data_IF_666998348426
#
_entry.id   IF_666998348426
#
_cell.length_a   1.000
_cell.length_b   1.000
_cell.length_c   1.000
_cell.angle_alpha   90.00
_cell.angle_beta   90.00
_cell.angle_gamma   90.00
#
_symmetry.space_group_name_H-M   'P 1'
#
loop_
_entity.id
_entity.type
_entity.pdbx_description
1 polymer ?
#
# COMPACT_ATOMS: atom_id res chain seq x y z
N UNK A 1 31.61 16.98 17.55
CA UNK A 1 30.96 16.76 15.79
C UNK A 1 30.27 15.58 15.92
N UNK A 2 28.62 15.60 16.02
CA UNK A 2 27.58 14.70 16.21
C UNK A 2 27.77 14.12 14.69
N UNK A 3 28.24 12.35 14.94
CA UNK A 3 27.91 11.45 13.84
C UNK A 3 26.89 11.06 13.61
N UNK A 4 26.06 11.97 12.38
CA UNK A 4 24.45 11.77 11.71
C UNK A 4 24.76 10.60 10.92
N UNK A 5 24.02 9.38 11.64
CA UNK A 5 24.11 7.87 11.13
C UNK A 5 23.09 8.53 10.12
N UNK A 6 23.73 8.55 8.90
CA UNK A 6 22.66 8.66 7.56
C UNK A 6 22.17 7.45 7.04
N UNK A 7 21.37 7.27 8.04
CA UNK A 7 20.53 6.12 7.67
C UNK A 7 19.97 5.77 6.26
N UNK A 8 20.13 5.43 5.30
CA UNK A 8 19.50 5.22 3.55
C UNK A 8 18.55 4.08 3.83
N UNK A 9 17.51 4.40 4.80
CA UNK A 9 16.41 3.38 4.25
C UNK A 9 15.74 3.47 3.51
N UNK A 10 16.29 3.24 2.26
CA UNK A 10 15.37 1.98 1.05
C UNK A 10 15.74 0.81 1.84
N UNK A 11 14.41 0.91 2.27
CA UNK A 11 13.75 -0.45 2.54
C UNK A 11 13.56 -1.19 1.18
N UNK A 12 14.73 -1.86 0.71
CA UNK A 12 14.38 -2.70 -0.33
C UNK A 12 13.28 -3.44 0.15
N UNK A 13 12.03 -3.12 -0.79
CA UNK A 13 10.98 -4.45 -0.62
C UNK A 13 11.55 -5.46 -1.53
N UNK A 14 11.95 -5.52 -2.24
CA UNK A 14 12.38 -6.59 -2.74
C UNK A 14 13.75 -7.77 -1.95
N UNK A 15 14.31 -7.15 -1.12
CA UNK A 15 14.97 -7.52 0.05
C UNK A 15 14.51 -8.75 1.41
N UNK A 16 13.46 -7.93 1.48
CA UNK A 16 12.59 -8.28 2.38
C UNK A 16 11.01 -9.12 2.27
N UNK A 17 10.13 -8.65 0.99
CA UNK A 17 9.29 -9.28 0.82
C UNK A 17 9.81 -10.23 -0.85
N UNK A 18 10.13 -11.02 -1.09
CA UNK A 18 10.46 -12.14 -1.49
C UNK A 18 9.62 -12.75 -2.49
N UNK A 19 8.54 -12.87 -2.17
CA UNK A 19 7.06 -13.29 -3.52
C UNK A 19 6.49 -12.07 -3.76
N UNK A 20 5.86 -12.60 -4.82
CA UNK A 20 4.74 -11.57 -5.59
C UNK A 20 3.31 -11.70 -4.79
N UNK A 21 3.36 -12.16 -4.33
CA UNK A 21 1.50 -12.12 -2.78
C UNK A 21 2.29 -11.60 -2.03
N UNK A 22 3.00 -11.78 -0.79
CA UNK A 22 3.47 -11.30 0.08
C UNK A 22 3.76 -9.61 -0.40
N UNK A 23 4.23 -9.26 -1.81
CA UNK A 23 4.48 -8.03 -2.38
C UNK A 23 3.08 -7.37 -2.42
N UNK A 24 2.65 -8.10 -2.92
CA UNK A 24 0.95 -7.76 -3.88
C UNK A 24 0.52 -7.10 -2.11
N UNK A 25 0.05 -8.29 -1.14
CA UNK A 25 -0.96 -7.65 -0.19
C UNK A 25 -0.57 -6.55 0.43
N UNK A 26 1.21 -6.45 0.74
CA UNK A 26 1.99 -5.62 1.37
C UNK A 26 1.43 -3.86 0.28
N UNK A 27 1.62 -3.79 -0.90
CA UNK A 27 1.13 -2.53 -1.47
C UNK A 27 0.39 -2.13 -1.67
N UNK A 28 -0.98 -2.97 -1.43
CA UNK A 28 -2.30 -2.84 -1.50
C UNK A 28 -2.45 -2.19 -0.13
N UNK A 29 -1.75 -2.36 1.28
CA UNK A 29 -2.09 -2.45 2.43
C UNK A 29 -1.22 -0.83 2.44
N UNK A 30 -0.39 -0.35 1.69
CA UNK A 30 0.33 0.66 1.74
C UNK A 30 -0.43 1.62 0.67
N UNK A 31 -0.92 0.96 -0.26
CA UNK A 31 -1.76 1.98 -1.16
C UNK A 31 -2.55 2.83 -0.35
N UNK A 32 -3.88 1.39 0.79
CA UNK A 32 -4.82 2.07 1.29
C UNK A 32 -4.44 3.38 2.05
N UNK A 33 -3.35 2.81 3.04
CA UNK A 33 -3.22 4.01 4.08
C UNK A 33 -2.83 5.37 3.09
N UNK A 34 -1.86 5.45 2.10
CA UNK A 34 -2.23 6.92 1.29
C UNK A 34 -3.83 7.67 0.76
N UNK A 35 -4.34 5.94 0.74
CA UNK A 35 -5.51 6.64 0.32
C UNK A 35 -6.56 7.13 1.37
N UNK A 36 -6.19 6.76 3.02
CA UNK A 36 -7.07 6.79 4.19
C UNK A 36 -6.13 8.06 4.37
N UNK A 37 -5.04 8.21 4.46
CA UNK A 37 -4.51 10.11 4.64
C UNK A 37 -5.13 11.23 3.55
N UNK A 38 -5.42 10.85 2.55
CA UNK A 38 -6.52 11.66 1.66
C UNK A 38 -7.55 11.90 2.30
N UNK A 39 -8.57 10.77 2.56
CA UNK A 39 -9.82 10.67 3.34
C UNK A 39 -10.28 11.77 4.41
N UNK A 40 -8.76 11.16 5.72
CA UNK A 40 -9.00 11.92 6.40
C UNK A 40 -9.06 13.36 6.42
N UNK A 41 -7.52 13.87 5.82
CA UNK A 41 -7.60 15.33 5.35
C UNK A 41 -8.72 15.89 4.98
N UNK A 42 -9.65 15.37 3.71
CA UNK A 42 -10.88 16.09 3.48
C UNK A 42 -11.84 15.92 3.80
N UNK A 43 -12.17 14.60 4.83
CA UNK A 43 -13.62 14.38 5.14
C UNK A 43 -13.45 14.17 6.88
N UNK A 44 -12.42 14.13 7.26
CA UNK A 44 -11.64 13.77 8.95
C UNK A 44 -12.40 12.56 8.84
N UNK A 45 -12.83 11.65 8.48
CA UNK A 45 -13.30 10.23 8.48
C UNK A 45 -12.34 9.50 7.22
N UNK A 46 -12.22 8.16 7.44
CA UNK A 46 -11.94 7.06 6.85
C UNK A 46 -12.25 5.92 6.65
N UNK A 47 -13.63 6.17 5.20
CA UNK A 47 -14.75 5.47 5.13
C UNK A 47 -14.11 4.26 4.61
N UNK A 48 -12.94 4.18 3.72
CA UNK A 48 -12.65 3.00 2.69
C UNK A 48 -11.70 2.05 3.70
N UNK A 49 -11.26 2.51 4.88
CA UNK A 49 -10.85 1.75 6.26
C UNK A 49 -11.79 0.74 6.78
N UNK A 50 -12.56 1.63 7.22
CA UNK A 50 -13.36 0.69 8.07
C UNK A 50 -14.21 -0.15 6.68
N UNK A 51 -14.42 -0.20 5.93
CA UNK A 51 -14.62 -1.57 4.62
C UNK A 51 -14.17 -2.11 4.73
N UNK A 52 -12.85 -2.09 5.13
CA UNK A 52 -11.52 -3.12 4.85
C UNK A 52 -11.58 -3.89 6.45
N UNK A 53 -11.65 -3.25 7.39
CA UNK A 53 -11.47 -3.51 8.96
C UNK A 53 -13.15 -5.18 8.42
N UNK A 54 -13.73 -4.67 7.87
CA UNK A 54 -15.28 -5.71 8.05
C UNK A 54 -14.87 -6.97 6.82
N UNK A 55 -13.87 -7.15 6.29
CA UNK A 55 -13.28 -8.44 5.33
C UNK A 55 -12.50 -9.33 5.87
N UNK A 56 -12.50 -10.02 6.10
CA UNK A 56 -11.00 -11.10 6.21
C UNK A 56 -10.62 -10.91 5.05
N UNK A 57 -8.91 -10.72 5.20
CA UNK A 57 -8.16 -10.21 3.53
C UNK A 57 -7.82 -11.64 2.93
N UNK A 58 -8.25 -12.59 1.92
CA UNK A 58 -7.62 -13.68 0.94
C UNK A 58 -7.17 -13.09 -0.36
N UNK A 59 -7.04 -13.87 -1.10
CA UNK A 59 -6.41 -13.79 -2.41
C UNK A 59 -7.61 -13.04 -3.62
N UNK A 60 -9.04 -13.65 -3.02
CA UNK A 60 -9.69 -13.10 -3.74
C UNK A 60 -10.84 -11.77 -3.68
N UNK A 61 -10.48 -11.35 -2.07
CA UNK A 61 -10.79 -9.87 -1.84
C UNK A 61 -9.66 -9.12 -2.01
N UNK A 62 -8.08 -9.42 -2.09
CA UNK A 62 -7.28 -8.55 -2.74
C UNK A 62 -7.16 -7.93 -3.99
N UNK A 63 -7.62 -8.87 -4.74
CA UNK A 63 -8.06 -9.06 -6.55
C UNK A 63 -8.83 -7.98 -6.51
N UNK A 64 -10.41 -8.41 -5.52
CA UNK A 64 -11.42 -7.74 -5.74
C UNK A 64 -11.39 -6.01 -5.21
N UNK A 65 -10.33 -6.07 -4.45
CA UNK A 65 -9.99 -4.82 -3.60
C UNK A 65 -9.04 -3.91 -4.26
N UNK A 66 -8.04 -4.09 -5.66
CA UNK A 66 -7.69 -3.55 -6.17
C UNK A 66 -8.35 -2.38 -6.72
N UNK A 67 -8.89 -2.98 -8.05
CA UNK A 67 -9.78 -1.72 -9.08
C UNK A 67 -10.76 -0.81 -7.61
N UNK A 68 -11.54 -1.18 -6.97
CA UNK A 68 -11.99 -0.26 -5.81
C UNK A 68 -10.71 1.03 -5.03
N UNK A 69 -10.04 0.63 -4.55
CA UNK A 69 -8.93 1.09 -4.11
C UNK A 69 -8.50 2.31 -5.22
N UNK A 70 -8.43 2.00 -6.61
CA UNK A 70 -7.74 2.56 -7.33
C UNK A 70 -8.79 3.83 -8.21
N UNK A 71 -10.30 3.50 -8.47
CA UNK A 71 -11.38 4.53 -8.15
C UNK A 71 -10.96 5.46 -7.06
N UNK A 72 -11.11 5.05 -6.02
CA UNK A 72 -11.71 5.53 -5.12
C UNK A 72 -9.66 6.89 -4.52
N UNK A 73 -9.54 6.15 -5.07
CA UNK A 73 -7.85 7.52 -5.27
C UNK A 73 -8.05 8.23 -5.93
N UNK A 74 -8.64 7.67 -7.07
CA UNK A 74 -9.18 8.95 -8.66
C UNK A 74 -9.89 9.60 -8.56
N UNK A 75 -10.75 9.76 -7.39
CA UNK A 75 -11.72 10.90 -6.97
C UNK A 75 -11.46 11.96 -6.13
N UNK A 76 -9.85 11.86 -5.54
CA UNK A 76 -9.16 12.87 -5.22
C UNK A 76 -8.01 13.68 -5.95
N UNK A 77 -8.25 13.38 -7.17
CA UNK A 77 -7.44 13.64 -8.53
C UNK A 77 -6.28 13.01 -8.28
N UNK A 78 -5.87 11.97 -7.36
CA UNK A 78 -4.27 11.28 -7.26
C UNK A 78 -4.10 10.45 -7.97
N UNK A 79 -2.73 10.30 -8.37
CA UNK A 79 -2.04 8.66 -8.64
C UNK A 79 -0.46 8.79 -7.95
N UNK A 80 -0.68 7.64 -7.53
CA UNK A 80 0.71 7.43 -6.64
C UNK A 80 1.46 6.31 -8.13
N UNK A 81 2.12 7.10 -9.08
CA UNK A 81 2.23 6.59 -10.18
C UNK A 81 2.80 4.99 -10.09
N UNK A 82 4.15 5.12 -9.38
CA UNK A 82 4.99 3.90 -9.32
C UNK A 82 4.54 2.93 -8.24
N UNK A 83 4.39 3.06 -7.25
CA UNK A 83 3.54 2.49 -6.08
C UNK A 83 2.28 1.70 -6.82
N UNK A 84 1.73 2.29 -7.66
CA UNK A 84 0.37 1.58 -8.56
C UNK A 84 0.90 0.67 -9.47
N UNK A 85 1.73 1.15 -9.94
CA UNK A 85 2.82 0.20 -10.94
C UNK A 85 2.95 -1.07 -10.46
N UNK A 86 4.14 -1.22 -9.05
CA UNK A 86 4.84 -2.15 -8.73
C UNK A 86 3.75 -3.03 -7.69
N UNK A 87 2.00 -2.61 -7.53
CA UNK A 87 1.30 -3.40 -7.32
C UNK A 87 0.67 -3.82 -8.55
N UNK A 88 0.32 -3.34 -9.26
CA UNK A 88 -0.22 -4.07 -10.91
C UNK A 88 0.70 -5.64 -10.97
N UNK A 89 1.90 -5.11 -11.40
CA UNK A 89 2.97 -5.60 -11.29
C UNK A 89 3.35 -7.62 -10.40
N UNK A 90 3.59 -6.81 -9.27
CA UNK A 90 3.10 -7.92 -8.72
C UNK A 90 1.86 -8.59 -8.01
N UNK A 91 0.68 -8.14 -8.12
CA UNK A 91 -0.75 -8.88 -8.20
C UNK A 91 -0.58 -9.98 -9.66
N UNK A 92 -0.63 -9.51 -10.66
CA UNK A 92 0.05 -9.80 -11.99
C UNK A 92 0.45 -11.07 -12.19
N UNK A 93 1.77 -11.15 -11.23
CA UNK A 93 2.98 -12.54 -10.73
C UNK A 93 1.87 -13.34 -10.13
N UNK A 94 1.57 -12.77 -9.09
CA UNK A 94 0.54 -14.19 -8.12
C UNK A 94 -0.54 -14.46 -7.94
N UNK A 95 -1.44 -14.28 -9.26
CA UNK A 95 -2.48 -13.92 -9.67
C UNK A 95 -2.64 -15.65 -9.91
N UNK A 96 -1.79 -16.03 -10.40
CA UNK A 96 -1.95 -17.65 -10.53
C UNK A 96 -1.12 -18.87 -9.40
N UNK A 97 -0.58 -17.98 -8.89
CA UNK A 97 0.52 -18.78 -7.72
C UNK A 97 0.42 -17.88 -6.40
N UNK A 98 -0.83 -17.82 -5.90
CA UNK A 98 -1.13 -17.23 -4.25
C UNK A 98 -0.53 -18.36 -3.08
N UNK A 99 0.20 -18.08 -2.77
CA UNK A 99 0.86 -19.36 -1.95
C UNK A 99 0.84 -18.99 -0.37
N UNK A 100 0.40 -17.80 -0.25
CA UNK A 100 0.32 -17.26 1.28
C UNK A 100 -1.52 -17.74 1.82
N UNK A 101 -1.40 -18.00 2.74
CA UNK A 101 -2.71 -18.00 3.77
C UNK A 101 -3.44 -16.67 3.67
N UNK A 102 -4.92 -17.23 4.34
CA UNK A 102 -5.58 -15.40 4.52
C UNK A 102 -4.75 -14.65 6.09
N UNK A 103 -4.46 -15.60 6.82
CA UNK A 103 -3.38 -14.51 7.88
C UNK A 103 -2.57 -14.14 7.70
N UNK A 104 -1.86 -14.74 6.44
CA UNK A 104 -0.53 -13.80 6.16
C UNK A 104 -0.76 -12.93 5.21
N UNK A 105 -1.83 -13.30 4.73
CA UNK A 105 -2.31 -12.10 3.25
C UNK A 105 -2.90 -10.81 4.29
N UNK A 106 -3.53 -10.95 5.70
CA UNK A 106 -3.69 -9.79 6.47
C UNK A 106 -2.97 -9.33 7.10
N UNK A 107 -1.66 -10.21 7.79
CA UNK A 107 -0.29 -9.54 7.82
C UNK A 107 0.74 -8.94 7.02
N UNK A 108 0.35 -9.31 6.08
CA UNK A 108 1.60 -8.35 5.05
C UNK A 108 0.58 -7.12 4.22
N UNK A 109 -0.38 -6.89 4.38
CA UNK A 109 -1.41 -6.20 4.09
C UNK A 109 -1.37 -5.31 5.12
N UNK A 110 -1.50 -5.60 6.30
CA UNK A 110 -1.45 -4.85 7.71
C UNK A 110 0.09 -4.03 8.29
N UNK A 111 1.08 -4.98 7.61
CA UNK A 111 2.32 -3.84 7.46
C UNK A 111 2.44 -3.14 6.54
N UNK A 112 2.24 -2.90 5.59
CA UNK A 112 2.02 -2.47 4.13
C UNK A 112 1.04 -1.03 4.79
N UNK A 113 0.05 -1.15 5.49
CA UNK A 113 -0.91 -0.20 6.14
C UNK A 113 0.20 0.77 6.76
N UNK A 114 0.82 -0.16 7.52
CA UNK A 114 1.64 0.89 8.95
C UNK A 114 1.98 1.65 8.58
N UNK A 115 3.53 0.64 7.65
CA UNK A 115 4.46 1.62 7.07
C UNK A 115 4.43 2.18 6.22
N UNK A 116 3.28 2.18 5.53
CA UNK A 116 2.57 3.36 4.74
C UNK A 116 2.63 5.08 5.13
N UNK A 117 2.85 5.35 6.88
CA UNK A 117 2.43 6.02 7.65
C UNK A 117 4.07 6.58 8.02
N UNK A 118 4.82 5.74 7.67
CA UNK A 118 6.37 5.96 8.06
C UNK A 118 7.18 7.34 7.73
N UNK A 119 7.32 8.29 8.52
CA UNK A 119 7.58 9.41 8.45
C UNK A 119 9.38 9.40 7.10
N UNK A 120 9.82 8.12 7.13
CA UNK A 120 11.07 8.22 6.32
C UNK A 120 10.58 7.31 5.96
N UNK A 121 9.16 7.05 5.00
CA UNK A 121 9.26 6.60 3.38
C UNK A 121 8.84 8.02 2.46
N UNK A 122 10.09 8.38 2.21
CA UNK A 122 9.67 9.09 1.26
C UNK A 122 10.36 8.47 -0.26
N UNK A 123 9.43 7.60 -0.45
CA UNK A 123 9.85 7.90 -2.13
C UNK A 123 10.13 9.61 -2.65
N UNK A 124 11.25 9.32 -3.65
CA UNK A 124 11.44 11.19 -4.25
C UNK A 124 10.39 11.32 -5.37
N UNK A 125 8.91 11.29 -5.10
CA UNK A 125 8.03 11.36 -5.43
C UNK A 125 8.08 12.75 -6.30
N UNK A 126 8.14 12.44 -7.78
CA UNK A 126 7.54 13.56 -8.68
C UNK A 126 6.34 13.52 -8.83
N UNK A 127 5.25 13.09 -7.93
CA UNK A 127 4.23 13.19 -8.23
C UNK A 127 3.24 14.04 -7.45
N UNK A 128 2.40 14.80 -7.77
CA UNK A 128 2.17 16.54 -7.40
C UNK A 128 1.58 15.86 -5.56
N UNK A 129 1.72 16.41 -4.96
CA UNK A 129 1.41 16.79 -3.23
C UNK A 129 0.34 17.74 -3.71
N UNK A 130 -0.91 17.63 -4.40
CA UNK A 130 -2.04 18.52 -4.25
C UNK A 130 -1.98 18.59 -2.84
N UNK A 131 -1.37 19.82 -2.03
CA UNK A 131 -1.56 20.13 -0.67
C UNK A 131 -2.80 21.04 -1.25
N UNK A 132 -3.96 20.53 -0.87
CA UNK A 132 -5.04 21.77 -0.31
C UNK A 132 -5.82 21.76 0.67
#
# INVERSE_FOLDING_TARGET
MENNLIIKHRYVLDEILITDDKKASFLLGFLTRKLTHMEYHKLKKTPFLNKIYEIDLNHDKIKALYPVMINEIRKYDAIFKELEEEASISLLKSDKNWNINDEETSFYFTLGYTLGSAPNYKRDINDKEITS
#
